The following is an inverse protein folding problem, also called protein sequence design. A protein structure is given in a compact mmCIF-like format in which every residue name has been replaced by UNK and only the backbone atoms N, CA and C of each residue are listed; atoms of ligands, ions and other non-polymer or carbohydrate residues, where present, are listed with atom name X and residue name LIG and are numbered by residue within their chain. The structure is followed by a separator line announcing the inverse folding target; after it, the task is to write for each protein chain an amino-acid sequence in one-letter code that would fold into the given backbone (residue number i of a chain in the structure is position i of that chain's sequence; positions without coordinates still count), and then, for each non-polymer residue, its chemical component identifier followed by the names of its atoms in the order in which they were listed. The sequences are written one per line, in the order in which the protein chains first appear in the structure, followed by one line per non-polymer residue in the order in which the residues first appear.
data_IF_296835900017
#
_entry.id   IF_296835900017
#
_cell.length_a   1.000
_cell.length_b   1.000
_cell.length_c   1.000
_cell.angle_alpha   90.00
_cell.angle_beta   90.00
_cell.angle_gamma   90.00
#
_symmetry.space_group_name_H-M   'P 1'
#
loop_
_entity.id
_entity.type
_entity.pdbx_description
1 polymer ?
#
# COMPACT_ATOMS: atom_id res chain seq x y z
N UNK A 1 -19.51 -20.06 23.73
CA UNK A 1 -19.05 -19.79 22.92
C UNK A 1 -17.99 -18.36 22.38
N UNK A 2 -17.17 -18.36 21.69
CA UNK A 2 -16.26 -17.49 21.66
C UNK A 2 -16.78 -16.27 21.09
N UNK A 3 -16.95 -15.24 22.32
CA UNK A 3 -17.21 -14.07 21.16
C UNK A 3 -16.58 -14.14 19.62
N UNK A 4 -17.23 -13.82 18.83
CA UNK A 4 -16.72 -13.38 17.72
C UNK A 4 -16.35 -11.94 17.33
N UNK A 5 -15.28 -11.72 17.64
CA UNK A 5 -15.22 -9.97 17.49
C UNK A 5 -15.35 -9.70 16.13
N UNK A 6 -16.40 -8.16 16.10
CA UNK A 6 -16.66 -7.89 14.71
C UNK A 6 -15.82 -6.41 14.64
N UNK A 7 -15.42 -6.03 13.57
CA UNK A 7 -14.42 -5.46 12.94
C UNK A 7 -15.23 -4.46 12.27
N UNK A 8 -15.43 -2.96 12.76
CA UNK A 8 -15.65 -2.05 11.60
C UNK A 8 -14.34 -1.03 11.54
N UNK A 9 -14.13 -1.10 9.58
CA UNK A 9 -13.26 -0.20 9.51
C UNK A 9 -13.58 1.29 8.57
N UNK A 10 -13.31 2.25 9.18
CA UNK A 10 -13.71 3.53 8.53
C UNK A 10 -12.44 4.06 8.08
N UNK A 11 -12.52 3.94 6.70
CA UNK A 11 -11.46 4.11 5.55
C UNK A 11 -11.79 5.81 4.89
N UNK A 12 -10.90 6.94 5.02
CA UNK A 12 -11.35 8.09 4.46
C UNK A 12 -10.65 8.94 5.02
N UNK A 13 -10.73 10.52 4.82
CA UNK A 13 -9.62 11.49 5.11
C UNK A 13 -11.16 11.82 6.83
N UNK A 14 -10.25 12.42 7.65
CA UNK A 14 -10.45 12.97 8.77
C UNK A 14 -11.28 14.57 8.93
N UNK A 15 -12.52 14.45 9.31
CA UNK A 15 -12.99 16.03 9.28
C UNK A 15 -13.43 16.32 10.43
N UNK A 16 -13.70 17.56 10.51
CA UNK A 16 -13.95 18.13 12.12
C UNK A 16 -15.45 17.73 12.76
N UNK A 17 -16.40 17.60 11.46
CA UNK A 17 -18.10 17.89 11.49
C UNK A 17 -17.80 15.96 12.47
N UNK A 18 -17.78 15.17 11.54
CA UNK A 18 -17.39 13.69 11.31
C UNK A 18 -16.93 13.36 13.20
N UNK A 19 -16.14 13.85 13.09
CA UNK A 19 -15.05 13.48 14.44
C UNK A 19 -15.70 13.87 15.83
N UNK A 20 -16.56 15.26 15.54
CA UNK A 20 -16.96 15.70 16.84
C UNK A 20 -17.85 14.83 16.78
N UNK A 21 -18.97 14.46 16.00
CA UNK A 21 -20.05 13.60 15.91
C UNK A 21 -19.42 12.33 16.68
N UNK A 22 -18.71 11.62 16.78
CA UNK A 22 -17.95 10.33 16.97
C UNK A 22 -17.15 10.40 18.42
N UNK A 23 -17.19 11.53 18.94
CA UNK A 23 -16.49 11.95 20.66
C UNK A 23 -16.91 11.08 21.66
N UNK A 24 -18.34 11.05 21.53
CA UNK A 24 -19.07 10.01 22.65
C UNK A 24 -18.94 8.65 22.35
N UNK A 25 -18.74 8.06 20.93
CA UNK A 25 -18.59 6.55 20.88
C UNK A 25 -17.34 6.20 20.97
N UNK A 26 -15.96 7.07 21.55
CA UNK A 26 -15.13 7.34 21.38
C UNK A 26 -14.34 7.35 22.84
N UNK A 27 -15.03 7.61 23.67
CA UNK A 27 -14.95 7.96 25.05
C UNK A 27 -15.54 6.53 26.03
N UNK A 28 -15.07 6.66 27.23
CA UNK A 28 -15.47 5.01 27.71
C UNK A 28 -16.95 4.58 27.85
N UNK A 29 -18.04 5.71 27.28
CA UNK A 29 -19.22 5.48 27.51
C UNK A 29 -19.74 4.64 26.16
N UNK A 30 -18.74 4.87 25.31
CA UNK A 30 -18.84 3.77 24.17
C UNK A 30 -20.60 3.98 23.69
N UNK A 31 -21.32 5.10 23.37
CA UNK A 31 -22.01 5.57 22.58
C UNK A 31 -22.08 6.28 21.66
N UNK A 32 -22.72 5.67 20.52
CA UNK A 32 -23.22 6.72 19.32
C UNK A 32 -24.48 7.27 19.50
N UNK A 33 -24.44 8.71 19.11
CA UNK A 33 -25.69 9.43 19.37
C UNK A 33 -25.78 10.18 17.70
N UNK A 34 -27.38 9.87 17.42
CA UNK A 34 -27.56 9.64 16.23
C UNK A 34 -28.48 10.81 15.90
N UNK A 35 -28.44 11.45 14.89
CA UNK A 35 -28.95 13.14 15.01
C UNK A 35 -30.54 13.13 15.40
N UNK A 36 -31.58 11.74 15.47
CA UNK A 36 -32.53 11.67 16.05
C UNK A 36 -32.68 11.38 17.84
N UNK A 37 -31.30 11.70 17.95
CA UNK A 37 -30.82 11.56 19.67
C UNK A 37 -31.35 9.83 19.74
N UNK A 38 -31.39 9.13 18.64
CA UNK A 38 -31.42 7.80 19.35
C UNK A 38 -29.95 7.29 19.88
N UNK A 39 -29.54 6.65 20.54
CA UNK A 39 -28.39 6.18 21.72
C UNK A 39 -28.19 4.52 21.71
N UNK A 40 -27.09 4.64 20.56
CA UNK A 40 -26.77 3.08 20.63
C UNK A 40 -25.37 3.02 21.19
N UNK A 41 -25.38 1.72 22.16
CA UNK A 41 -23.87 1.50 23.03
C UNK A 41 -23.28 0.19 22.31
N UNK A 42 -21.86 0.53 22.18
CA UNK A 42 -21.07 -0.79 21.33
C UNK A 42 -21.05 -1.75 22.09
N UNK A 43 -21.68 -2.31 21.36
CA UNK A 43 -21.45 -4.07 22.13
C UNK A 43 -19.75 -4.16 22.65
N UNK A 44 -19.13 -5.03 23.33
CA UNK A 44 -17.98 -5.02 23.83
C UNK A 44 -17.31 -5.86 22.67
N UNK A 45 -18.12 -7.06 21.89
CA UNK A 45 -17.43 -7.95 20.83
C UNK A 45 -17.02 -6.64 19.74
N UNK A 46 -17.29 -5.04 19.37
CA UNK A 46 -17.10 -4.43 18.32
C UNK A 46 -15.89 -3.59 18.50
N UNK A 47 -15.27 -3.55 17.85
CA UNK A 47 -13.76 -2.69 17.40
C UNK A 47 -14.21 -1.56 15.98
N UNK A 48 -13.36 -0.25 16.80
CA UNK A 48 -13.53 0.23 15.22
C UNK A 48 -12.51 0.32 14.79
N UNK A 49 -12.02 0.56 13.74
CA UNK A 49 -10.47 0.99 13.10
C UNK A 49 -10.84 2.19 11.79
N UNK A 50 -9.84 3.48 12.21
CA UNK A 50 -10.10 4.34 11.02
C UNK A 50 -8.80 4.10 10.84
N UNK A 51 -8.96 3.73 9.15
CA UNK A 51 -7.84 4.13 8.37
C UNK A 51 -7.74 6.05 7.82
N UNK A 52 -7.14 6.47 8.11
CA UNK A 52 -6.85 8.16 7.87
C UNK A 52 -5.51 8.57 7.32
N UNK A 53 -5.25 9.62 6.64
CA UNK A 53 -3.92 10.01 5.94
C UNK A 53 -3.02 10.70 6.74
N UNK A 54 -4.00 11.75 7.44
CA UNK A 54 -3.61 12.41 8.64
C UNK A 54 -5.08 12.85 9.79
N UNK A 55 -4.02 13.92 10.55
CA UNK A 55 -5.13 14.20 11.66
C UNK A 55 -5.40 16.01 11.95
N UNK A 56 -4.78 16.25 10.74
CA UNK A 56 -4.44 17.60 10.81
C UNK A 56 -5.71 18.77 11.55
N UNK A 57 -7.15 18.10 11.26
CA UNK A 57 -8.08 19.03 11.93
C UNK A 57 -8.99 18.67 13.14
N UNK A 58 -7.93 17.32 14.04
CA UNK A 58 -8.24 16.57 15.20
C UNK A 58 -7.87 17.49 16.13
N UNK A 59 -8.56 17.70 17.18
CA UNK A 59 -7.94 17.93 18.18
C UNK A 59 -6.86 17.33 19.30
N UNK A 60 -6.33 17.29 19.86
CA UNK A 60 -5.25 16.84 20.89
C UNK A 60 -6.15 15.80 21.85
N UNK A 61 -7.52 16.35 22.53
CA UNK A 61 -8.63 15.79 23.03
C UNK A 61 -9.08 14.67 22.55
N UNK A 62 -9.53 14.97 21.50
CA UNK A 62 -9.91 13.63 21.00
C UNK A 62 -9.06 12.19 20.15
N UNK A 63 -7.79 12.88 19.79
CA UNK A 63 -7.26 11.83 19.50
C UNK A 63 -6.81 10.95 20.57
N UNK A 64 -6.46 11.62 21.99
CA UNK A 64 -6.12 11.13 23.21
C UNK A 64 -7.08 9.80 23.60
N UNK A 65 -7.92 9.61 22.88
CA UNK A 65 -9.53 8.56 23.75
C UNK A 65 -8.82 7.67 22.53
N UNK A 66 -8.16 7.68 21.30
CA UNK A 66 -7.65 6.69 20.45
C UNK A 66 -6.10 6.22 20.44
N UNK A 67 -6.00 4.88 20.41
CA UNK A 67 -4.72 4.33 19.99
C UNK A 67 -4.39 4.50 18.58
N UNK A 68 -3.39 5.10 18.54
CA UNK A 68 -3.01 5.55 17.26
C UNK A 68 -1.52 4.72 17.08
N UNK A 69 -1.52 4.17 15.81
CA UNK A 69 -0.81 3.55 15.21
C UNK A 69 -0.15 4.42 14.04
N UNK A 70 0.63 4.80 13.97
CA UNK A 70 1.52 5.24 12.74
C UNK A 70 2.32 4.07 11.99
N UNK A 71 1.95 4.50 10.63
CA UNK A 71 2.49 3.59 9.36
C UNK A 71 3.10 4.30 8.66
N UNK A 72 4.57 4.33 9.03
CA UNK A 72 5.36 5.54 7.86
C UNK A 72 5.56 4.16 6.50
N UNK A 73 4.84 4.40 5.27
CA UNK A 73 4.85 3.66 4.38
C UNK A 73 6.51 4.09 3.44
N UNK A 74 7.30 4.87 3.82
CA UNK A 74 8.57 4.85 3.45
C UNK A 74 9.46 4.18 4.21
N UNK A 75 9.07 3.40 5.32
CA UNK A 75 10.25 2.70 6.29
C UNK A 75 9.66 1.15 5.34
N UNK A 76 8.61 0.46 4.91
CA UNK A 76 8.60 -0.72 4.28
C UNK A 76 8.79 -0.47 3.08
N UNK A 77 9.66 0.97 1.76
CA UNK A 77 10.07 0.48 0.49
C UNK A 77 9.04 -0.18 0.28
N UNK A 78 9.94 -0.48 -1.44
CA UNK A 78 9.19 -1.01 -2.07
C UNK A 78 9.35 -2.85 -2.43
N UNK A 79 10.62 -3.21 -1.66
CA UNK A 79 10.96 -4.54 -1.49
C UNK A 79 9.31 -5.73 -1.18
N UNK A 80 8.65 -5.09 -0.29
CA UNK A 80 7.58 -6.53 -0.05
C UNK A 80 6.49 -6.21 -1.38
N UNK A 81 6.37 -4.82 -1.93
CA UNK A 81 5.54 -4.98 -3.12
C UNK A 81 5.82 -5.45 -4.29
N UNK A 82 7.01 -5.28 -4.70
CA UNK A 82 7.79 -6.33 -5.85
C UNK A 82 8.12 -7.99 -5.60
N UNK A 83 8.15 -8.02 -4.33
CA UNK A 83 8.53 -9.53 -3.53
C UNK A 83 6.71 -10.40 -3.96
N UNK A 84 5.57 -9.69 -3.35
CA UNK A 84 4.26 -9.94 -3.49
C UNK A 84 3.87 -10.45 -4.91
N UNK A 85 4.43 -9.27 -6.09
CA UNK A 85 4.12 -9.26 -7.44
C UNK A 85 5.06 -9.98 -8.08
N UNK A 86 5.92 -11.00 -7.35
CA UNK A 86 7.04 -11.96 -7.70
C UNK A 86 6.38 -13.38 -7.41
N UNK A 87 5.55 -13.02 -6.21
CA UNK A 87 5.65 -14.39 -5.95
C UNK A 87 4.02 -14.77 -6.57
N UNK A 88 3.52 -13.91 -7.90
CA UNK A 88 2.76 -14.17 -8.55
C UNK A 88 2.72 -15.28 -9.97
N UNK A 89 4.16 -14.97 -9.86
CA UNK A 89 4.80 -15.59 -11.00
C UNK A 89 5.96 -17.21 -10.25
N UNK A 90 5.50 -17.44 -9.14
CA UNK A 90 6.83 -18.30 -8.60
C UNK A 90 6.38 -20.00 -9.38
N UNK A 91 5.47 -20.25 -10.29
CA UNK A 91 5.89 -20.82 -11.06
C UNK A 91 6.80 -21.04 -12.79
N UNK A 92 7.49 -19.68 -12.40
CA UNK A 92 8.41 -19.16 -13.41
C UNK A 92 9.69 -19.37 -12.50
N UNK A 93 10.74 -19.94 -12.12
CA UNK A 93 11.44 -19.37 -11.24
C UNK A 93 12.59 -18.82 -11.92
N UNK A 94 12.83 -18.48 -13.18
CA UNK A 94 13.64 -18.69 -13.79
C UNK A 94 13.57 -16.76 -14.28
N UNK A 95 12.28 -16.63 -14.28
CA UNK A 95 11.77 -15.06 -14.59
C UNK A 95 12.10 -14.25 -12.79
N UNK A 96 11.37 -15.17 -12.18
CA UNK A 96 11.89 -14.38 -10.17
C UNK A 96 12.76 -14.09 -9.91
N UNK A 97 14.19 -14.93 -10.77
CA UNK A 97 15.64 -14.98 -10.10
C UNK A 97 15.72 -13.93 -10.87
N UNK A 98 15.37 -13.86 -12.40
CA UNK A 98 16.16 -12.70 -12.97
C UNK A 98 15.91 -11.09 -13.07
N UNK A 99 14.18 -11.24 -13.08
CA UNK A 99 13.57 -10.09 -12.36
C UNK A 99 14.02 -9.47 -11.25
N UNK A 100 14.31 -10.42 -10.21
CA UNK A 100 14.53 -10.13 -9.06
C UNK A 100 16.22 -9.53 -8.98
N UNK A 101 17.04 -10.02 -9.48
CA UNK A 101 17.93 -9.30 -9.74
C UNK A 101 18.24 -8.20 -9.96
N UNK A 102 17.76 -7.60 -11.50
CA UNK A 102 17.24 -6.95 -12.40
C UNK A 102 16.63 -5.06 -11.25
N UNK A 103 15.89 -5.75 -10.30
CA UNK A 103 14.66 -4.82 -9.49
C UNK A 103 15.79 -4.17 -8.36
N UNK A 104 16.59 -5.44 -7.65
CA UNK A 104 17.81 -4.77 -6.76
C UNK A 104 18.39 -3.95 -7.32
N UNK A 105 19.28 -3.98 -8.63
CA UNK A 105 19.89 -3.74 -9.24
C UNK A 105 19.56 -2.29 -9.73
N UNK A 106 18.64 -1.74 -10.29
CA UNK A 106 18.25 -0.31 -10.63
C UNK A 106 17.81 0.03 -9.70
N UNK A 107 16.73 -0.13 -9.18
CA UNK A 107 15.21 0.62 -8.74
C UNK A 107 15.52 1.35 -7.51
N UNK A 108 16.52 0.85 -6.26
CA UNK A 108 16.91 2.03 -5.73
C UNK A 108 17.90 3.40 -6.23
N UNK A 109 18.86 3.36 -7.08
CA UNK A 109 19.47 4.31 -7.89
C UNK A 109 18.40 5.10 -9.16
N UNK A 110 17.95 4.18 -9.51
CA UNK A 110 16.53 5.05 -10.29
C UNK A 110 15.50 6.23 -9.18
N UNK A 111 15.36 5.30 -8.44
CA UNK A 111 14.68 6.38 -7.75
C UNK A 111 15.51 6.97 -6.73
N UNK A 112 16.33 7.47 -6.57
CA UNK A 112 17.43 8.35 -5.63
C UNK A 112 17.69 9.36 -7.02
N UNK A 113 17.89 8.75 -8.01
CA UNK A 113 18.17 9.60 -9.58
C UNK A 113 16.58 10.73 -9.84
N UNK A 114 15.46 10.00 -9.59
CA UNK A 114 14.17 10.77 -9.72
C UNK A 114 14.50 11.58 -8.69
N UNK A 115 14.05 11.49 -7.39
CA UNK A 115 14.49 12.05 -6.07
C UNK A 115 15.05 13.38 -6.07
N UNK A 116 16.44 13.33 -6.66
CA UNK A 116 17.88 14.26 -6.12
C UNK A 116 17.44 15.20 -7.78
N UNK A 117 17.21 14.34 -8.70
CA UNK A 117 17.64 15.23 -10.28
C UNK A 117 16.30 15.60 -11.24
N UNK A 118 15.51 14.54 -10.87
CA UNK A 118 14.13 15.17 -11.65
C UNK A 118 13.30 15.91 -10.70
N UNK A 119 12.44 17.02 -12.22
CA UNK A 119 11.20 18.16 -11.28
C UNK A 119 10.48 16.99 -11.77
N UNK A 120 9.37 16.79 -10.49
CA UNK A 120 8.09 16.37 -11.02
C UNK A 120 7.00 17.38 -11.15
N UNK A 121 6.63 17.59 -12.24
CA UNK A 121 5.38 18.53 -13.00
C UNK A 121 3.87 17.94 -11.33
N UNK A 122 3.83 16.48 -10.99
CA UNK A 122 2.67 16.28 -10.67
C UNK A 122 3.66 14.99 -9.62
N UNK A 123 3.60 15.38 -8.42
CA UNK A 123 4.76 14.58 -7.36
C UNK A 123 3.78 13.06 -7.55
N UNK A 124 4.81 12.05 -8.11
CA UNK A 124 4.17 10.92 -7.51
C UNK A 124 5.12 9.76 -6.59
N UNK A 125 4.39 9.24 -5.70
CA UNK A 125 4.90 8.64 -4.97
C UNK A 125 5.60 6.83 -5.33
N UNK A 126 6.47 6.88 -4.69
CA UNK A 126 7.80 5.89 -5.01
C UNK A 126 6.90 4.68 -5.38
N UNK A 127 6.11 4.08 -4.20
CA UNK A 127 5.30 2.77 -4.21
C UNK A 127 4.48 3.01 -5.44
N UNK A 128 3.57 4.03 -6.13
CA UNK A 128 3.05 3.84 -7.30
C UNK A 128 3.68 3.81 -8.50
N UNK A 129 4.94 4.44 -8.22
CA UNK A 129 6.14 4.11 -9.31
C UNK A 129 6.30 3.33 -9.81
N UNK A 130 7.07 2.21 -8.32
CA UNK A 130 7.29 0.77 -8.58
C UNK A 130 5.94 -0.36 -9.00
N UNK A 131 4.53 0.25 -8.55
CA UNK A 131 3.34 -0.69 -8.96
C UNK A 131 3.18 -0.35 -10.50
N UNK A 132 3.22 1.23 -11.29
CA UNK A 132 3.03 1.35 -12.25
C UNK A 132 4.27 0.22 -13.28
N UNK A 133 5.46 0.57 -12.63
CA UNK A 133 6.53 -0.71 -13.55
C UNK A 133 6.09 -2.16 -13.31
N UNK A 134 5.68 -2.59 -12.26
CA UNK A 134 5.15 -3.75 -11.97
C UNK A 134 4.34 -4.22 -13.05
N UNK A 135 3.24 -2.99 -13.04
CA UNK A 135 2.13 -3.30 -14.37
C UNK A 135 2.66 -3.56 -15.71
N UNK A 136 3.24 -2.26 -16.09
CA UNK A 136 3.77 -2.44 -17.15
C UNK A 136 4.48 -4.10 -17.86
N UNK A 137 5.91 -4.52 -16.94
CA UNK A 137 6.34 -5.18 -16.96
C UNK A 137 5.15 -6.79 -16.93
N UNK A 138 4.24 -6.98 -16.31
CA UNK A 138 2.75 -7.79 -16.60
C UNK A 138 2.56 -8.00 -18.23
N UNK A 139 2.18 -6.60 -18.26
CA UNK A 139 1.83 -6.82 -19.93
C UNK A 139 2.92 -6.54 -21.43
N UNK A 140 4.13 -6.76 -20.56
CA UNK A 140 5.03 -6.19 -21.58
C UNK A 140 5.83 -7.70 -21.61
N UNK A 141 6.37 -8.41 -20.55
CA UNK A 141 7.13 -9.44 -20.06
C UNK A 141 6.30 -10.24 -20.83
N UNK A 142 5.88 -10.83 -21.95
CA UNK A 142 4.88 -12.15 -22.30
C UNK A 142 5.83 -13.02 -22.83
N UNK A 143 5.48 -14.12 -23.29
CA UNK A 143 6.34 -15.61 -24.14
C UNK A 143 6.18 -14.95 -25.32
N UNK A 144 5.28 -14.05 -25.97
CA UNK A 144 5.22 -13.66 -26.87
C UNK A 144 6.76 -12.90 -27.30
N UNK A 145 6.65 -12.02 -26.58
CA UNK A 145 7.96 -10.89 -26.63
C UNK A 145 9.07 -11.94 -26.02
N UNK A 146 9.43 -12.85 -26.13
CA UNK A 146 10.59 -13.00 -26.14
C UNK A 146 11.07 -13.77 -24.24
N UNK A 147 10.29 -13.12 -23.53
CA UNK A 147 10.17 -13.58 -22.55
C UNK A 147 10.14 -15.04 -21.57
N UNK A 148 10.40 -15.84 -22.60
CA UNK A 148 10.31 -17.53 -22.01
C UNK A 148 11.83 -18.08 -22.20
N UNK A 149 12.07 -19.17 -20.92
CA UNK A 149 13.23 -19.24 -21.04
C UNK A 149 12.77 -20.97 -22.45
N UNK A 150 13.57 -20.48 -23.94
CA UNK A 150 13.83 -21.46 -24.91
C UNK A 150 14.44 -21.95 -24.59
N UNK A 151 15.59 -22.18 -25.64
CA UNK A 151 17.11 -22.42 -25.76
C UNK A 151 18.00 -21.85 -24.92
N UNK A 152 18.36 -20.67 -25.14
CA UNK A 152 19.32 -20.00 -24.18
C UNK A 152 18.90 -18.92 -23.57
N UNK A 153 19.56 -19.22 -22.08
CA UNK A 153 19.64 -18.28 -21.03
C UNK A 153 20.14 -16.66 -21.52
N UNK A 154 20.69 -16.78 -22.10
CA UNK A 154 21.62 -15.29 -21.70
C UNK A 154 20.49 -14.39 -22.55
N UNK A 155 19.98 -15.25 -24.29
CA UNK A 155 18.64 -14.49 -24.97
C UNK A 155 17.50 -14.35 -23.94
N UNK A 156 17.21 -15.60 -22.99
CA UNK A 156 16.28 -14.68 -22.16
C UNK A 156 16.57 -13.47 -21.21
N UNK A 157 17.70 -13.50 -20.39
CA UNK A 157 18.27 -12.50 -19.46
C UNK A 157 18.37 -10.82 -20.62
N UNK A 158 18.75 -11.55 -21.38
CA UNK A 158 19.06 -10.03 -22.27
C UNK A 158 17.25 -9.56 -22.71
N UNK A 159 16.47 -10.20 -22.72
CA UNK A 159 15.39 -10.30 -22.98
C UNK A 159 14.66 -9.08 -21.84
N UNK A 160 14.61 -9.94 -20.81
CA UNK A 160 13.86 -9.34 -18.94
C UNK A 160 14.49 -8.11 -19.53
N UNK A 161 15.93 -8.12 -19.14
CA UNK A 161 16.84 -6.77 -19.28
C UNK A 161 16.67 -5.50 -20.35
N UNK A 162 15.88 -6.01 -21.80
CA UNK A 162 15.61 -5.39 -22.42
C UNK A 162 14.24 -4.49 -22.62
N UNK A 163 13.30 -5.71 -21.91
CA UNK A 163 12.10 -4.52 -21.19
C UNK A 163 11.71 -4.14 -19.97
N UNK A 164 12.98 -4.22 -18.70
CA UNK A 164 12.57 -4.15 -17.98
C UNK A 164 13.24 -2.37 -18.35
N UNK A 165 14.80 -2.14 -18.92
CA UNK A 165 14.78 -1.14 -18.98
C UNK A 165 14.22 -0.02 -19.75
N UNK A 166 13.91 -0.66 -21.38
CA UNK A 166 13.36 0.04 -21.84
C UNK A 166 11.68 -0.07 -22.55
N UNK A 167 11.10 0.46 -22.79
CA UNK A 167 9.74 0.84 -22.93
C UNK A 167 9.60 1.28 -24.76
#
# INVERSE_FOLDING_TARGET
EGSDEHWVLLDGPVDAVWIENMNSLMDDNKVLTLINNDRITMPKQVSLLFEVANLDVASPATVSRAGIVYNDYKQLGWKPLVNSWLQQYKNVPEFVEEMGKLFDRFLDKVLTFKKEKCKETVPVPELNAVESLCKLLKILATPQNGVELAESRDDFNLMCKMWFLFW
#
